data_IF_022490049620
#
_entry.id   IF_022490049620
#
_cell.length_a   1.000
_cell.length_b   1.000
_cell.length_c   1.000
_cell.angle_alpha   90.00
_cell.angle_beta   90.00
_cell.angle_gamma   90.00
#
_symmetry.space_group_name_H-M   'P 1'
#
loop_
_entity.id
_entity.type
_entity.pdbx_description
1 polymer ?
#
# COMPACT_ATOMS: atom_id res chain seq x y z
N UNK A 1 -10.62 -16.96 -16.55
CA UNK A 1 -8.96 -16.88 -15.58
C UNK A 1 -9.73 -15.66 -14.20
N UNK A 2 -10.23 -16.05 -13.44
CA UNK A 2 -10.30 -15.24 -12.55
C UNK A 2 -8.97 -15.11 -11.44
N UNK A 3 -8.51 -14.16 -11.24
CA UNK A 3 -7.29 -14.07 -10.76
C UNK A 3 -7.34 -14.44 -9.14
N UNK A 4 -6.39 -15.30 -9.08
CA UNK A 4 -6.54 -16.20 -7.36
C UNK A 4 -6.34 -15.00 -7.01
N UNK A 5 -6.76 -15.88 -5.36
CA UNK A 5 -7.08 -14.71 -4.03
C UNK A 5 -5.36 -13.94 -4.03
N UNK A 6 -5.38 -12.82 -4.66
CA UNK A 6 -3.80 -12.24 -4.74
C UNK A 6 -3.01 -12.90 -3.30
N UNK A 7 -2.29 -13.78 -3.06
CA UNK A 7 -1.82 -13.75 -1.88
C UNK A 7 -0.62 -12.83 -1.75
N UNK A 8 -0.83 -11.80 -0.47
CA UNK A 8 -0.05 -10.92 -0.59
C UNK A 8 1.12 -11.30 0.75
N UNK A 9 2.42 -11.02 1.02
CA UNK A 9 3.47 -10.72 2.06
C UNK A 9 2.53 -10.41 2.95
N UNK A 10 3.26 -10.71 4.08
CA UNK A 10 2.48 -10.12 5.73
C UNK A 10 3.74 -8.84 5.65
N UNK A 11 4.47 -8.34 5.00
CA UNK A 11 4.98 -7.31 4.80
C UNK A 11 4.32 -6.04 3.77
N UNK A 12 3.90 -6.93 2.62
CA UNK A 12 2.94 -6.17 1.81
C UNK A 12 1.39 -5.58 2.61
N UNK A 13 0.97 -6.80 3.44
CA UNK A 13 0.01 -6.07 4.13
C UNK A 13 0.09 -5.03 5.32
N UNK A 14 1.45 -5.30 6.01
CA UNK A 14 1.69 -4.28 6.84
C UNK A 14 1.33 -2.76 6.08
N UNK A 15 1.99 -2.39 5.33
CA UNK A 15 2.52 -1.49 4.29
C UNK A 15 1.09 -1.05 3.88
N UNK A 16 0.07 -1.87 3.41
CA UNK A 16 -1.13 -1.53 3.47
C UNK A 16 -1.50 -0.93 4.45
N UNK A 17 -2.21 -1.74 5.57
CA UNK A 17 -2.39 -0.97 6.63
C UNK A 17 -1.88 0.27 6.93
N UNK A 18 -0.26 0.10 7.25
CA UNK A 18 0.59 1.77 7.64
C UNK A 18 -0.72 2.55 6.61
N UNK A 19 -0.21 2.76 5.08
CA UNK A 19 -0.76 3.64 3.83
C UNK A 19 -2.57 4.19 4.95
N UNK A 20 -3.25 3.16 5.20
CA UNK A 20 -4.78 3.45 5.55
C UNK A 20 -4.50 3.84 6.97
N UNK A 21 -3.36 4.00 7.81
CA UNK A 21 -3.34 4.50 8.64
C UNK A 21 -2.83 5.46 9.25
N UNK A 22 -2.20 5.94 8.41
CA UNK A 22 -0.95 6.93 8.61
C UNK A 22 -0.79 8.48 7.99
N UNK A 23 -1.29 8.85 8.07
CA UNK A 23 -0.98 10.23 6.45
C UNK A 23 0.11 11.06 6.58
N UNK A 24 0.64 11.00 7.15
CA UNK A 24 2.26 11.16 7.30
C UNK A 24 3.18 10.51 6.45
N UNK A 25 4.02 10.34 5.40
CA UNK A 25 4.53 9.87 3.90
C UNK A 25 5.15 10.72 3.70
N UNK A 26 6.24 9.93 3.50
CA UNK A 26 7.39 10.87 3.20
C UNK A 26 8.55 9.61 2.32
N UNK A 27 8.73 9.96 0.79
CA UNK A 27 9.86 8.98 0.19
C UNK A 27 11.08 9.72 0.42
N UNK A 28 12.27 8.89 0.71
CA UNK A 28 13.40 8.84 0.99
C UNK A 28 13.86 7.98 0.29
N UNK A 29 15.03 8.41 -1.35
CA UNK A 29 15.65 7.98 -1.69
C UNK A 29 14.87 6.48 -1.95
N UNK A 30 15.17 4.96 -1.89
CA UNK A 30 14.15 3.51 -2.44
C UNK A 30 13.51 3.61 -1.33
N UNK A 31 13.37 3.98 -0.24
CA UNK A 31 12.13 3.69 0.91
C UNK A 31 11.31 4.94 1.18
N UNK A 32 9.79 4.55 1.86
CA UNK A 32 9.00 5.30 2.19
C UNK A 32 8.82 5.36 3.61
N UNK A 33 8.80 6.51 4.11
CA UNK A 33 8.62 6.65 5.49
C UNK A 33 7.22 6.53 5.51
N UNK A 34 6.33 5.88 6.48
CA UNK A 34 4.81 6.08 6.56
C UNK A 34 4.69 5.34 8.28
N UNK A 35 4.50 6.92 8.98
CA UNK A 35 4.31 7.27 10.01
C UNK A 35 5.73 6.29 10.64
N UNK A 36 5.45 5.26 11.39
CA UNK A 36 7.09 4.92 11.90
C UNK A 36 7.66 3.85 11.10
N UNK A 37 6.75 3.28 10.09
CA UNK A 37 7.53 2.21 9.40
C UNK A 37 8.68 2.73 7.54
N UNK A 38 9.46 2.19 7.96
CA UNK A 38 10.11 1.87 6.30
C UNK A 38 9.95 0.94 5.63
N UNK A 39 9.61 1.34 4.52
CA UNK A 39 8.58 0.60 3.65
C UNK A 39 9.74 0.45 2.58
N UNK A 40 10.06 -0.50 1.55
CA UNK A 40 11.06 -0.33 0.51
C UNK A 40 10.18 0.24 -0.62
N UNK A 41 10.43 0.81 -1.78
CA UNK A 41 10.05 1.06 -2.90
C UNK A 41 9.81 -0.05 -3.64
N UNK A 42 10.32 -0.83 -3.85
CA UNK A 42 9.75 -2.30 -4.30
C UNK A 42 8.77 -2.88 -3.93
N UNK A 43 8.27 -2.89 -2.37
CA UNK A 43 7.09 -3.08 -1.64
C UNK A 43 6.05 -2.33 -2.36
N UNK A 44 6.08 -1.06 -2.41
CA UNK A 44 5.11 -0.33 -3.14
C UNK A 44 4.85 -0.28 -4.73
N UNK A 45 6.10 -0.87 -5.24
CA UNK A 45 5.96 -1.04 -6.80
C UNK A 45 4.97 -2.29 -6.85
N UNK A 46 5.60 -3.44 -6.03
CA UNK A 46 4.64 -4.47 -5.83
C UNK A 46 3.59 -4.88 -5.92
N UNK A 47 3.01 -3.68 -4.54
CA UNK A 47 1.46 -3.26 -4.59
C UNK A 47 0.54 -2.60 -5.55
N UNK A 48 1.07 -1.33 -5.98
CA UNK A 48 0.82 -0.94 -7.58
C UNK A 48 0.65 -2.37 -8.42
N UNK A 49 1.47 -2.88 -8.65
CA UNK A 49 1.14 -3.80 -9.80
C UNK A 49 0.13 -4.68 -9.43
N UNK A 50 -0.63 -5.14 -8.02
CA UNK A 50 -1.87 -5.27 -7.58
C UNK A 50 -3.49 -4.89 -7.77
N UNK A 51 -2.87 -3.33 -8.07
CA UNK A 51 -3.86 -2.22 -8.21
C UNK A 51 -4.49 -2.19 -6.69
N UNK A 52 -3.15 -2.38 -5.48
CA UNK A 52 -3.88 -2.11 -4.13
C UNK A 52 -3.12 -0.85 -3.49
N UNK A 53 -2.15 0.18 -4.34
CA UNK A 53 -1.49 1.55 -4.06
C UNK A 53 -1.21 2.10 -5.39
N UNK A 54 -1.55 3.39 -5.22
CA UNK A 54 -1.12 4.64 -5.95
C UNK A 54 -0.09 5.37 -5.79
N UNK A 55 0.54 5.64 -6.11
CA UNK A 55 1.78 6.97 -5.96
C UNK A 55 1.06 8.13 -6.73
N UNK A 56 0.38 9.02 -5.98
CA UNK A 56 -0.10 10.48 -6.69
C UNK A 56 1.07 11.42 -5.82
N UNK A 57 0.88 12.64 -6.81
CA UNK A 57 1.50 14.00 -6.14
C UNK A 57 0.84 15.32 -5.88
N UNK A 58 0.84 15.20 -4.54
CA UNK A 58 -0.09 16.29 -4.08
C UNK A 58 1.05 17.19 -3.74
N UNK A 59 0.74 18.45 -4.35
CA UNK A 59 1.64 19.78 -4.41
C UNK A 59 2.69 19.72 -4.72
N UNK A 60 3.28 18.84 -5.73
CA UNK A 60 4.76 18.06 -5.89
C UNK A 60 5.76 17.04 -4.79
N UNK A 61 4.57 16.88 -3.87
CA UNK A 61 4.94 16.02 -2.68
C UNK A 61 4.14 14.22 -3.07
N UNK A 62 5.29 13.19 -3.48
CA UNK A 62 4.79 12.12 -3.43
C UNK A 62 3.94 11.34 -2.33
N UNK A 63 2.82 11.24 -2.46
CA UNK A 63 2.11 10.32 -1.53
C UNK A 63 1.14 9.29 -2.23
N UNK A 64 1.23 7.89 -1.39
CA UNK A 64 0.34 7.05 -1.20
C UNK A 64 -1.02 6.81 -1.06
N UNK A 65 -1.65 6.18 -1.58
CA UNK A 65 -3.59 6.20 -1.17
C UNK A 65 -3.46 4.90 -1.86
N UNK A 66 -5.02 4.18 -0.78
CA UNK A 66 -5.37 3.09 -1.21
C UNK A 66 -6.11 2.85 -2.29
N UNK A 67 -6.01 2.10 -3.19
CA UNK A 67 -7.36 1.98 -4.05
C UNK A 67 -8.88 1.43 -3.44
N UNK A 68 -9.53 1.32 -4.71
CA UNK A 68 -11.07 0.73 -3.76
C UNK A 68 -10.66 -0.75 -3.73
N UNK A 69 -9.79 -1.49 -4.22
CA UNK A 69 -9.64 -2.60 -4.15
C UNK A 69 -8.69 -3.16 -3.05
N UNK A 70 -8.16 -2.26 -2.61
CA UNK A 70 -7.17 -2.50 -1.38
C UNK A 70 -8.21 -2.25 0.35
N UNK A 71 -8.80 -1.00 -0.71
CA UNK A 71 -10.07 -0.82 0.95
C UNK A 71 -11.13 -2.08 1.07
N UNK A 72 -11.35 -2.42 0.35
CA UNK A 72 -12.18 -3.53 -0.08
C UNK A 72 -11.49 -5.03 0.62
N UNK A 73 -10.10 -4.94 0.11
CA UNK A 73 -9.16 -6.38 0.51
C UNK A 73 -8.99 -5.99 2.27
N UNK A 74 -8.54 -4.82 2.55
CA UNK A 74 -8.56 -4.31 4.04
C UNK A 74 -9.69 -4.39 5.03
N UNK A 75 -11.25 -4.22 4.41
CA UNK A 75 -11.98 -4.46 4.59
C UNK A 75 -12.49 -6.15 5.16
N UNK A 76 -12.46 -6.84 4.03
CA UNK A 76 -12.51 -8.60 4.04
C UNK A 76 -11.98 -9.13 5.10
N UNK A 77 -11.46 -8.42 6.23
CA UNK A 77 -11.55 -9.32 7.87
C UNK A 77 -12.68 -10.04 8.14
N UNK A 78 -13.73 -10.21 7.30
CA UNK A 78 -14.96 -11.13 7.71
C UNK A 78 -15.71 -11.66 6.50
N UNK A 79 -14.90 -12.90 6.44
CA UNK A 79 -15.23 -14.02 5.51
C UNK A 79 -13.99 -14.91 5.32
N UNK A 80 -13.86 -15.65 6.63
CA UNK A 80 -13.52 -17.11 6.24
C UNK A 80 -13.67 -18.26 7.60
#
# INVERSE_FOLDING_TARGET
MKPEATSITKTSLDALTAIAKFRHQRRVGRVWLIGDRRVATRTIETLEQKDLVREVAFHGTPALILTDEAKTFLAGKHQQ
#
